data_IF_510520300749
#
_entry.id   IF_510520300749
#
_cell.length_a   1.000
_cell.length_b   1.000
_cell.length_c   1.000
_cell.angle_alpha   90.00
_cell.angle_beta   90.00
_cell.angle_gamma   90.00
#
_symmetry.space_group_name_H-M   'P 1'
#
loop_
_entity.id
_entity.type
_entity.pdbx_description
1 polymer ?
#
# COMPACT_ATOMS: atom_id res chain seq x y z
N UNK A 1 20.19 7.16 25.15
CA UNK A 1 18.76 7.61 24.21
C UNK A 1 17.63 7.10 24.87
N UNK A 2 17.26 6.72 25.93
CA UNK A 2 16.30 6.41 26.95
C UNK A 2 15.94 7.14 27.82
N UNK A 3 16.40 8.61 28.17
CA UNK A 3 15.97 9.54 29.22
C UNK A 3 15.71 10.84 28.65
N UNK A 4 15.87 11.33 27.73
CA UNK A 4 15.76 12.83 27.37
C UNK A 4 14.25 13.28 26.95
N UNK A 5 14.18 14.23 28.23
CA UNK A 5 13.13 14.73 27.91
C UNK A 5 11.90 15.20 26.89
N UNK A 6 13.34 15.57 25.40
CA UNK A 6 12.38 15.40 24.56
C UNK A 6 11.51 14.09 24.15
N UNK A 7 11.93 12.47 24.21
CA UNK A 7 11.52 11.17 23.84
C UNK A 7 9.92 11.47 24.64
N UNK A 8 10.11 11.82 26.28
CA UNK A 8 8.61 11.43 26.36
C UNK A 8 7.85 12.84 26.14
N UNK A 9 8.41 13.86 25.71
CA UNK A 9 7.42 14.70 24.86
C UNK A 9 6.85 14.17 23.44
N UNK A 10 7.84 13.46 23.07
CA UNK A 10 7.81 13.07 21.64
C UNK A 10 6.77 11.99 21.57
N UNK A 11 6.92 11.25 22.53
CA UNK A 11 5.79 10.01 22.61
C UNK A 11 4.66 10.98 22.66
N UNK A 12 4.63 11.74 23.64
CA UNK A 12 3.40 12.19 24.48
C UNK A 12 2.66 13.16 23.28
N UNK A 13 3.09 13.57 22.79
CA UNK A 13 2.31 14.60 21.23
C UNK A 13 2.01 13.58 20.10
N UNK A 14 2.34 12.22 19.54
CA UNK A 14 1.91 11.02 18.91
C UNK A 14 0.77 10.28 19.56
N UNK A 15 0.60 9.94 20.65
CA UNK A 15 0.22 9.32 21.57
C UNK A 15 0.95 7.62 21.51
N UNK A 16 1.93 7.81 21.91
CA UNK A 16 2.86 6.25 21.72
C UNK A 16 2.79 5.81 23.69
N UNK A 17 2.87 4.63 23.29
CA UNK A 17 2.77 3.60 24.54
C UNK A 17 3.68 3.84 25.08
N UNK A 18 5.21 3.98 24.81
CA UNK A 18 6.56 4.11 25.70
C UNK A 18 7.34 2.77 25.46
N UNK A 19 6.62 1.73 24.72
CA UNK A 19 7.04 0.68 24.33
C UNK A 19 7.39 -0.09 22.60
N UNK A 20 8.91 0.51 22.62
CA UNK A 20 9.39 0.02 21.04
C UNK A 20 9.00 1.37 20.30
N UNK A 21 8.25 2.65 20.03
CA UNK A 21 8.91 3.32 19.87
C UNK A 21 9.95 4.62 19.36
N UNK A 22 10.31 4.99 18.22
CA UNK A 22 11.35 5.96 17.81
C UNK A 22 11.40 6.56 16.77
N UNK A 23 11.93 7.46 16.48
CA UNK A 23 12.26 8.37 15.53
C UNK A 23 13.23 8.43 15.07
N UNK A 24 14.00 8.90 13.58
CA UNK A 24 14.55 9.42 12.65
C UNK A 24 14.88 10.37 12.65
N UNK A 25 15.74 11.75 13.59
CA UNK A 25 15.89 12.88 13.26
C UNK A 25 16.70 13.19 12.30
N UNK A 26 16.19 13.57 10.87
CA UNK A 26 16.92 13.80 10.06
C UNK A 26 17.61 15.15 9.74
N UNK A 27 17.43 15.95 10.53
CA UNK A 27 18.47 17.17 10.36
C UNK A 27 19.28 16.77 10.93
N UNK A 28 19.63 16.09 12.14
CA UNK A 28 20.84 15.56 12.99
C UNK A 28 21.43 14.50 12.23
N UNK A 29 20.95 13.62 11.61
CA UNK A 29 21.68 12.69 10.46
C UNK A 29 22.69 13.60 9.75
N UNK A 30 22.01 14.34 8.99
CA UNK A 30 22.38 15.32 8.01
C UNK A 30 23.45 16.19 8.56
N UNK A 31 23.60 16.71 9.53
CA UNK A 31 24.59 17.43 10.40
C UNK A 31 25.67 16.35 10.79
N UNK A 32 25.63 15.39 10.77
CA UNK A 32 26.55 14.03 11.06
C UNK A 32 27.59 13.86 9.75
N UNK A 33 26.74 13.39 8.90
CA UNK A 33 27.19 13.55 7.46
C UNK A 33 28.11 14.77 6.64
N UNK A 34 27.68 15.77 7.19
CA UNK A 34 28.45 17.04 6.89
C UNK A 34 29.26 17.58 7.83
N UNK A 35 29.71 16.89 8.91
CA UNK A 35 30.90 17.06 9.88
C UNK A 35 30.70 17.77 10.80
N UNK A 36 29.08 18.30 11.21
CA UNK A 36 28.90 19.76 11.69
C UNK A 36 28.65 19.64 13.13
N UNK A 37 27.98 17.62 13.54
CA UNK A 37 28.15 17.59 14.80
C UNK A 37 28.41 17.59 15.91
N UNK A 38 27.75 18.12 17.13
CA UNK A 38 28.33 18.36 18.15
C UNK A 38 28.13 17.74 19.42
N UNK A 39 29.00 17.51 20.33
CA UNK A 39 28.80 16.18 21.91
C UNK A 39 28.95 15.46 21.31
N UNK A 40 27.85 14.26 22.12
CA UNK A 40 28.34 12.76 21.88
C UNK A 40 28.81 11.97 20.30
N UNK A 41 27.76 12.72 19.52
CA UNK A 41 27.39 12.30 17.96
C UNK A 41 29.19 13.18 17.36
N UNK A 42 30.00 13.56 17.57
CA UNK A 42 30.70 14.04 17.18
C UNK A 42 32.15 13.33 17.88
N UNK A 43 32.00 12.86 19.26
CA UNK A 43 33.09 12.34 19.48
C UNK A 43 32.83 10.32 19.09
N UNK A 44 31.39 10.08 18.92
CA UNK A 44 31.03 9.15 18.58
C UNK A 44 31.77 8.63 16.87
N UNK A 45 31.49 9.77 16.28
CA UNK A 45 32.07 9.65 14.54
C UNK A 45 33.65 10.08 14.64
N UNK A 46 34.36 10.92 15.59
CA UNK A 46 35.76 10.54 15.95
C UNK A 46 36.15 8.90 16.19
N UNK A 47 35.48 8.53 17.01
CA UNK A 47 36.22 7.26 17.58
C UNK A 47 35.73 6.08 16.51
N UNK A 48 34.99 6.35 15.79
CA UNK A 48 34.88 5.81 14.06
C UNK A 48 35.64 5.64 13.00
N UNK A 49 36.83 6.86 13.06
CA UNK A 49 37.29 7.36 12.27
C UNK A 49 36.55 7.81 10.81
N UNK A 50 35.21 8.34 11.24
CA UNK A 50 34.27 9.00 10.10
C UNK A 50 35.06 10.31 9.43
N UNK A 51 35.12 10.06 8.47
CA UNK A 51 35.58 11.53 7.79
C UNK A 51 34.45 12.22 7.01
N UNK A 52 34.02 13.13 7.38
CA UNK A 52 32.70 13.69 6.80
C UNK A 52 32.88 14.25 5.16
N UNK A 53 32.36 14.23 4.31
CA UNK A 53 31.89 14.38 2.73
C UNK A 53 32.50 15.73 2.77
N UNK A 54 33.39 15.44 1.69
CA UNK A 54 33.80 16.99 0.84
C UNK A 54 32.68 17.73 0.63
N UNK A 55 31.25 18.53 0.58
CA UNK A 55 30.29 19.00 -0.20
C UNK A 55 30.51 20.68 0.04
N UNK A 56 30.31 21.01 -1.32
CA UNK A 56 30.47 22.41 -1.49
C UNK A 56 29.35 22.79 -0.44
N UNK A 57 29.62 24.60 -0.22
CA UNK A 57 28.62 25.48 0.79
C UNK A 57 27.28 25.37 -0.39
N UNK A 58 27.33 25.48 -1.62
CA UNK A 58 25.94 25.21 -2.58
C UNK A 58 25.01 24.25 -2.11
N UNK A 59 26.23 23.06 -2.44
CA UNK A 59 25.04 21.77 -1.99
C UNK A 59 24.59 21.68 -0.72
N UNK A 60 25.99 21.77 -0.08
CA UNK A 60 25.30 21.93 1.96
C UNK A 60 23.55 22.82 1.96
N UNK A 61 23.97 23.86 1.48
CA UNK A 61 22.48 25.07 1.47
C UNK A 61 20.86 24.12 1.12
N UNK A 62 21.44 23.44 0.02
CA UNK A 62 20.26 22.73 -0.13
C UNK A 62 19.72 21.80 0.32
N UNK A 63 20.92 20.74 0.64
CA UNK A 63 20.70 19.72 1.79
C UNK A 63 19.87 19.67 2.94
N UNK A 64 20.62 21.43 3.26
CA UNK A 64 19.71 22.01 4.78
C UNK A 64 17.99 22.26 4.06
N UNK A 65 18.15 22.58 3.21
CA UNK A 65 16.84 23.27 3.08
C UNK A 65 15.60 22.13 2.48
N UNK A 66 16.31 20.70 2.36
CA UNK A 66 15.68 19.67 1.94
C UNK A 66 14.97 18.70 3.22
N UNK A 67 15.91 19.18 3.88
CA UNK A 67 15.90 18.25 4.99
C UNK A 67 15.05 18.94 6.67
N UNK A 68 14.95 20.20 5.97
CA UNK A 68 14.08 21.16 7.16
C UNK A 68 11.93 20.72 6.43
N UNK A 69 12.26 20.32 4.96
CA UNK A 69 11.01 20.23 4.89
C UNK A 69 10.35 18.89 5.66
N UNK A 70 11.14 17.70 5.99
CA UNK A 70 11.22 16.38 6.39
C UNK A 70 11.83 16.12 7.76
N UNK A 71 12.17 16.90 9.02
CA UNK A 71 13.18 16.76 10.05
C UNK A 71 12.78 15.64 10.66
N UNK A 72 11.69 14.95 10.65
CA UNK A 72 11.74 13.90 11.46
C UNK A 72 10.71 12.78 11.04
N UNK A 73 11.04 11.43 11.24
CA UNK A 73 10.30 10.41 10.86
C UNK A 73 10.79 9.40 12.09
N UNK A 74 9.19 9.46 12.81
CA UNK A 74 8.48 8.86 14.33
C UNK A 74 7.70 7.48 13.67
N UNK A 75 7.97 6.61 14.52
CA UNK A 75 7.16 5.22 14.52
C UNK A 75 7.05 4.83 15.93
N UNK A 76 6.38 4.60 16.32
CA UNK A 76 5.40 3.81 17.77
C UNK A 76 3.83 2.73 17.71
N UNK A 77 4.19 2.18 18.97
CA UNK A 77 2.76 1.69 19.02
C UNK A 77 1.65 3.12 19.94
N UNK A 78 0.50 2.95 19.39
CA UNK A 78 -0.61 3.73 19.81
C UNK A 78 -1.95 2.92 20.35
N UNK A 79 -1.37 1.74 20.51
CA UNK A 79 -2.30 0.65 21.26
C UNK A 79 -1.71 -0.66 20.98
N UNK A 80 -1.96 -1.64 22.30
CA UNK A 80 -0.77 -2.74 22.89
C UNK A 80 -2.30 -3.53 23.48
N UNK A 81 -2.83 -4.29 22.82
CA UNK A 81 -3.71 -5.30 23.84
C UNK A 81 -3.73 -6.83 24.08
N UNK A 82 -4.24 -7.77 24.07
CA UNK A 82 -3.54 -9.10 24.15
C UNK A 82 -4.02 -9.95 22.45
N UNK A 83 -5.08 -9.10 21.93
CA UNK A 83 -5.30 -9.64 20.98
C UNK A 83 -5.41 -8.33 19.35
N UNK A 84 -4.92 -7.56 19.82
CA UNK A 84 -4.68 -6.23 18.87
C UNK A 84 -3.68 -4.87 19.45
N UNK A 85 -2.76 -4.84 18.23
CA UNK A 85 -1.74 -3.57 17.96
C UNK A 85 -1.89 -3.00 17.19
N UNK A 86 -1.42 -1.71 17.50
CA UNK A 86 -1.33 -0.61 16.38
C UNK A 86 -0.48 0.22 16.24
N UNK A 87 0.43 -0.30 15.32
CA UNK A 87 2.03 0.58 15.30
C UNK A 87 1.38 1.85 14.05
N UNK A 88 1.99 3.27 14.23
CA UNK A 88 1.87 4.78 13.47
C UNK A 88 3.21 4.96 12.78
N UNK A 89 3.54 5.29 12.17
CA UNK A 89 4.12 5.67 11.37
C UNK A 89 3.91 7.49 11.02
N UNK A 90 4.96 8.74 11.83
CA UNK A 90 4.65 9.58 11.67
C UNK A 90 5.54 10.13 10.80
N UNK A 91 5.28 11.18 10.00
CA UNK A 91 6.28 11.89 9.23
C UNK A 91 6.13 13.27 9.38
N UNK A 92 7.23 14.06 10.55
CA UNK A 92 6.84 15.28 10.47
C UNK A 92 7.21 16.50 9.22
N UNK A 93 6.49 17.41 9.22
CA UNK A 93 6.94 17.64 7.79
C UNK A 93 6.50 19.40 7.91
N UNK A 94 7.34 19.91 7.40
CA UNK A 94 7.20 21.74 6.95
C UNK A 94 5.16 21.82 7.15
N UNK A 95 4.60 23.16 6.83
CA UNK A 95 3.17 23.50 6.42
C UNK A 95 2.74 23.39 5.01
N UNK A 96 3.49 23.88 4.48
CA UNK A 96 3.58 23.72 3.24
C UNK A 96 3.30 21.97 2.52
N UNK A 97 4.63 21.47 2.97
CA UNK A 97 4.75 19.89 2.42
C UNK A 97 2.93 19.50 3.25
N UNK A 98 2.97 19.38 4.46
CA UNK A 98 1.33 18.77 4.94
C UNK A 98 0.64 19.07 4.29
N UNK A 99 0.25 20.52 3.60
CA UNK A 99 -1.16 21.01 3.35
C UNK A 99 -1.65 20.67 1.93
N UNK A 100 -0.13 19.99 1.04
CA UNK A 100 0.07 19.13 -0.05
C UNK A 100 -0.51 17.69 0.12
N UNK A 101 0.28 17.12 1.31
CA UNK A 101 0.32 15.87 1.98
C UNK A 101 -1.61 16.02 1.82
N UNK A 102 -1.99 16.49 2.72
CA UNK A 102 -3.84 15.99 2.35
C UNK A 102 -4.44 16.34 1.77
N UNK A 103 -4.30 16.95 0.41
CA UNK A 103 -4.95 16.80 -0.85
C UNK A 103 -4.57 15.70 -2.12
N UNK A 104 -3.62 14.72 -1.14
CA UNK A 104 -2.83 13.48 -1.89
C UNK A 104 -4.38 12.27 -1.94
N UNK A 105 -4.95 12.26 -0.89
CA UNK A 105 -6.01 11.11 -0.67
C UNK A 105 -7.09 11.30 -1.73
N UNK A 106 -7.50 10.15 -2.33
CA UNK A 106 -8.89 10.59 -3.29
C UNK A 106 -9.75 9.38 -3.01
N UNK A 107 -11.16 9.95 -2.85
CA UNK A 107 -12.08 8.85 -2.38
C UNK A 107 -12.49 7.81 -3.13
N UNK A 108 -12.32 6.71 -2.78
CA UNK A 108 -12.60 5.84 -3.37
C UNK A 108 -13.50 4.59 -2.43
N UNK A 109 -14.95 4.47 -3.00
CA UNK A 109 -15.76 3.22 -2.55
C UNK A 109 -14.94 2.78 -1.34
N UNK A 110 -15.43 2.26 -0.38
CA UNK A 110 -15.43 1.40 0.69
C UNK A 110 -14.01 1.04 1.03
N UNK A 111 -12.94 1.96 0.87
CA UNK A 111 -11.53 1.66 0.57
C UNK A 111 -11.40 2.14 2.29
N UNK A 112 -10.57 1.37 2.85
CA UNK A 112 -9.95 1.41 4.17
C UNK A 112 -11.19 1.26 5.11
N UNK A 113 -12.19 0.38 4.87
CA UNK A 113 -13.52 -0.32 5.80
C UNK A 113 -13.43 -2.03 5.71
N UNK A 114 -12.28 -2.46 5.19
CA UNK A 114 -12.39 -4.04 5.00
C UNK A 114 -12.62 -5.17 6.18
N UNK A 115 -12.62 -4.45 6.86
CA UNK A 115 -12.26 -5.31 8.66
C UNK A 115 -12.30 -7.19 8.23
N UNK A 116 -13.52 -7.26 7.71
CA UNK A 116 -14.03 -8.43 7.56
C UNK A 116 -13.66 -9.05 5.82
N UNK A 117 -13.03 -8.86 5.08
CA UNK A 117 -12.17 -9.30 3.77
C UNK A 117 -11.44 -10.23 4.05
N UNK A 118 -11.55 -11.40 3.43
CA UNK A 118 -10.17 -12.40 3.63
C UNK A 118 -9.21 -11.93 2.78
N UNK A 119 -8.62 -10.99 1.93
CA UNK A 119 -7.99 -10.42 1.62
C UNK A 119 -8.39 -9.06 0.98
N UNK A 120 -7.84 -7.93 1.40
CA UNK A 120 -8.20 -6.65 1.33
C UNK A 120 -7.04 -5.88 0.43
N UNK A 121 -6.63 -4.98 -0.47
CA UNK A 121 -6.15 -4.28 -1.38
C UNK A 121 -6.32 -2.75 -1.50
N UNK A 122 -5.96 -1.92 -1.41
CA UNK A 122 -6.31 -0.76 -2.35
C UNK A 122 -5.78 0.79 -2.11
N UNK A 123 -5.85 1.46 -2.92
CA UNK A 123 -5.01 2.71 -2.74
C UNK A 123 -5.80 3.82 -3.12
N UNK A 124 -5.82 4.74 -2.94
CA UNK A 124 -6.68 6.17 -3.46
C UNK A 124 -5.68 7.21 -3.38
N UNK A 125 -5.59 7.82 -4.72
CA UNK A 125 -4.56 8.82 -5.14
C UNK A 125 -5.27 9.82 -6.47
N UNK A 126 -4.99 10.73 -6.11
CA UNK A 126 -4.70 12.10 -6.63
C UNK A 126 -3.82 12.86 -7.67
N UNK A 127 -3.86 11.70 -8.67
CA UNK A 127 -2.62 11.89 -9.58
C UNK A 127 -2.28 13.48 -10.09
N UNK A 128 -3.20 14.52 -10.49
CA UNK A 128 -3.09 15.51 -10.68
C UNK A 128 -2.27 16.30 -9.40
N UNK A 129 -2.75 15.92 -8.32
CA UNK A 129 -1.96 16.81 -7.42
C UNK A 129 -0.91 16.11 -7.19
N UNK A 130 -0.55 14.73 -6.94
CA UNK A 130 1.16 14.01 -6.72
C UNK A 130 1.59 14.54 -8.27
N UNK A 131 1.49 14.63 -9.44
CA UNK A 131 1.89 15.13 -10.36
C UNK A 131 2.79 16.87 -10.19
N UNK A 132 1.62 17.51 -9.78
CA UNK A 132 1.85 19.16 -9.27
C UNK A 132 3.22 19.34 -8.33
N UNK A 133 2.66 18.29 -7.28
CA UNK A 133 3.80 18.48 -5.62
C UNK A 133 5.26 17.79 -6.24
N UNK A 134 5.15 16.79 -6.97
CA UNK A 134 6.65 16.10 -7.24
C UNK A 134 6.92 17.07 -8.38
N UNK A 135 6.41 18.07 -9.36
CA UNK A 135 7.12 19.11 -10.20
C UNK A 135 7.06 20.32 -9.11
N UNK A 136 6.85 20.62 -8.14
CA UNK A 136 7.08 21.40 -6.88
C UNK A 136 8.48 21.38 -6.42
N UNK A 137 8.14 19.95 -5.92
CA UNK A 137 9.81 19.48 -5.43
C UNK A 137 10.77 19.96 -6.08
N UNK A 138 11.13 19.63 -7.34
CA UNK A 138 11.69 19.03 -8.44
C UNK A 138 12.13 20.92 -8.83
N UNK A 139 11.08 21.88 -8.87
CA UNK A 139 11.50 22.87 -8.81
C UNK A 139 12.45 23.74 -7.95
N UNK A 140 11.91 23.21 -6.70
CA UNK A 140 12.39 24.12 -4.87
C UNK A 140 14.03 23.79 -5.38
N UNK A 141 13.99 22.67 -5.79
CA UNK A 141 15.78 22.04 -5.99
C UNK A 141 16.52 22.51 -6.98
N UNK A 142 15.63 22.90 -8.19
CA UNK A 142 15.96 23.57 -9.14
C UNK A 142 16.41 24.99 -8.76
N UNK A 143 15.82 25.36 -7.99
CA UNK A 143 15.55 26.62 -7.25
C UNK A 143 16.72 26.82 -6.50
N UNK A 144 16.89 25.81 -5.58
CA UNK A 144 18.08 26.18 -4.09
C UNK A 144 18.97 25.51 -4.25
N UNK A 145 19.11 24.90 -5.13
CA UNK A 145 20.39 23.61 -5.70
C UNK A 145 21.39 25.19 -6.65
N UNK A 146 21.13 25.86 -7.07
CA UNK A 146 21.90 27.10 -8.09
C UNK A 146 23.14 26.83 -7.14
N UNK A 147 24.17 26.46 -8.23
CA UNK A 147 25.99 26.49 -7.72
C UNK A 147 26.04 25.43 -6.85
N UNK A 148 25.10 24.45 -6.80
CA UNK A 148 25.67 22.66 -6.59
C UNK A 148 26.05 22.34 -7.59
N UNK A 149 27.39 21.17 -7.47
CA UNK A 149 27.79 20.43 -8.20
C UNK A 149 26.61 19.28 -8.71
N UNK A 150 26.02 18.69 -7.34
CA UNK A 150 25.65 17.57 -7.76
C UNK A 150 23.94 17.48 -8.71
N UNK A 151 23.66 18.92 -8.70
CA UNK A 151 22.63 19.04 -9.32
C UNK A 151 22.79 19.54 -10.82
N UNK A 152 22.23 18.64 -11.52
CA UNK A 152 21.90 18.47 -13.07
C UNK A 152 21.07 19.25 -13.48
N UNK A 153 20.66 20.70 -13.56
CA UNK A 153 19.23 21.58 -13.94
C UNK A 153 18.55 21.07 -15.69
N UNK A 154 19.48 20.32 -16.20
CA UNK A 154 18.89 19.79 -17.66
C UNK A 154 18.22 18.50 -17.16
N UNK A 155 18.82 17.43 -16.62
CA UNK A 155 18.26 16.23 -16.25
C UNK A 155 16.55 16.54 -15.00
N UNK A 156 16.85 17.95 -14.13
CA UNK A 156 15.66 18.24 -13.76
C UNK A 156 14.27 18.69 -14.16
N UNK A 157 14.93 19.65 -15.61
CA UNK A 157 13.52 19.78 -16.65
C UNK A 157 13.01 18.82 -17.36
N UNK A 158 13.96 17.62 -17.28
CA UNK A 158 13.47 16.57 -18.55
C UNK A 158 12.71 15.43 -17.40
N UNK A 159 13.13 15.03 -15.87
CA UNK A 159 12.40 14.87 -15.08
C UNK A 159 11.08 15.29 -14.81
N UNK A 160 10.91 16.44 -15.32
CA UNK A 160 9.69 17.29 -14.76
C UNK A 160 8.61 17.20 -16.26
N UNK A 161 9.26 17.26 -17.35
CA UNK A 161 8.27 16.83 -18.46
C UNK A 161 8.31 15.58 -18.93
N UNK A 162 8.75 14.46 -18.33
CA UNK A 162 8.34 13.08 -17.95
C UNK A 162 7.58 12.71 -17.14
N UNK A 163 7.34 13.31 -15.97
CA UNK A 163 6.05 13.25 -15.05
C UNK A 163 4.72 13.89 -15.68
N UNK A 164 5.01 15.09 -17.00
CA UNK A 164 3.21 15.19 -17.82
C UNK A 164 3.02 14.20 -18.36
N UNK A 165 4.26 13.66 -18.96
CA UNK A 165 4.36 12.22 -20.18
C UNK A 165 3.45 11.20 -19.42
N UNK A 166 4.14 10.74 -18.41
CA UNK A 166 3.83 9.73 -17.11
C UNK A 166 2.39 9.79 -16.22
N UNK A 167 2.29 11.09 -16.11
CA UNK A 167 0.97 11.27 -15.29
C UNK A 167 -0.07 12.17 -16.32
N UNK A 168 -0.12 11.82 -17.72
CA UNK A 168 -0.90 12.73 -18.81
C UNK A 168 -2.22 12.68 -18.46
N UNK A 169 -2.78 13.43 -19.02
CA UNK A 169 -4.39 13.75 -18.82
C UNK A 169 -5.47 12.53 -18.84
N UNK A 170 -4.93 11.86 -19.67
CA UNK A 170 -5.81 10.56 -19.87
C UNK A 170 -5.95 9.34 -18.59
N UNK A 171 -4.82 9.62 -17.70
CA UNK A 171 -4.81 8.82 -15.83
C UNK A 171 -5.34 10.04 -15.67
N UNK A 172 -5.38 11.58 -15.79
CA UNK A 172 -5.97 11.82 -14.56
C UNK A 172 -7.04 12.16 -13.98
N UNK A 173 -8.29 11.11 -14.43
CA UNK A 173 -9.12 10.55 -14.52
C UNK A 173 -9.29 9.71 -13.20
N UNK A 174 -8.01 8.73 -13.27
CA UNK A 174 -8.20 7.52 -12.42
C UNK A 174 -8.27 8.00 -10.73
N UNK A 175 -8.97 8.12 -10.18
CA UNK A 175 -8.52 8.20 -8.05
C UNK A 175 -8.25 7.37 -7.74
N UNK A 176 -8.57 6.20 -8.22
CA UNK A 176 -7.69 4.74 -7.42
C UNK A 176 -8.59 3.70 -7.52
N UNK A 177 -8.14 2.14 -6.52
CA UNK A 177 -9.04 0.95 -6.46
C UNK A 177 -8.82 0.25 -5.36
N UNK A 178 -10.35 -0.14 -5.10
CA UNK A 178 -10.27 -0.94 -3.95
C UNK A 178 -10.72 -2.64 -4.63
N UNK A 179 -9.77 -3.43 -3.83
CA UNK A 179 -9.40 -4.93 -4.37
C UNK A 179 -10.69 -5.39 -2.84
N UNK A 180 -10.91 -6.76 -3.21
CA UNK A 180 -11.71 -7.49 -1.67
C UNK A 180 -11.94 -8.96 -2.35
N UNK A 181 -11.58 -9.90 -1.33
CA UNK A 181 -11.81 -10.77 -1.85
C UNK A 181 -12.38 -11.48 -0.40
N UNK A 182 -13.74 -11.87 -0.34
CA UNK A 182 -14.25 -12.59 0.90
C UNK A 182 -14.26 -14.42 0.57
N UNK A 183 -13.88 -14.81 -0.08
CA UNK A 183 -14.31 -16.48 -0.48
C UNK A 183 -13.48 -16.91 -1.62
N UNK A 184 -12.47 -17.52 -1.86
CA UNK A 184 -11.98 -18.33 -2.77
C UNK A 184 -11.96 -20.05 -2.62
N UNK A 185 -13.03 -20.73 -3.14
CA UNK A 185 -12.95 -22.20 -3.11
C UNK A 185 -12.22 -22.46 -4.45
N UNK A 186 -11.39 -23.66 -3.99
CA UNK A 186 -10.20 -24.63 -5.04
C UNK A 186 -10.98 -25.75 -4.99
N UNK A 187 -10.68 -26.68 -6.42
CA UNK A 187 -10.99 -27.60 -6.76
C UNK A 187 -9.73 -28.35 -6.27
N UNK A 188 -10.05 -29.75 -5.07
CA UNK A 188 -8.33 -30.53 -4.72
C UNK A 188 -7.63 -31.13 -5.75
N UNK A 189 -8.32 -31.19 -7.04
CA UNK A 189 -7.67 -31.93 -8.13
C UNK A 189 -6.78 -31.15 -9.12
N UNK A 190 -7.09 -29.87 -9.73
CA UNK A 190 -7.09 -29.10 -10.49
C UNK A 190 -6.11 -28.06 -9.88
N UNK A 191 -6.58 -27.56 -8.36
CA UNK A 191 -6.06 -26.40 -8.27
C UNK A 191 -6.73 -25.35 -8.31
N UNK A 192 -7.57 -25.41 -9.58
CA UNK A 192 -8.31 -24.25 -10.24
C UNK A 192 -8.96 -23.58 -9.05
N UNK A 193 -10.11 -22.44 -9.10
CA UNK A 193 -10.89 -21.85 -8.43
C UNK A 193 -11.81 -22.57 -9.04
N UNK A 194 -12.77 -22.95 -7.76
CA UNK A 194 -14.22 -23.54 -8.60
C UNK A 194 -15.38 -22.46 -7.75
N UNK A 195 -15.05 -21.48 -6.97
CA UNK A 195 -15.52 -20.24 -6.54
C UNK A 195 -14.93 -19.44 -6.17
N UNK A 196 -15.32 -18.23 -6.52
CA UNK A 196 -14.60 -17.24 -5.93
C UNK A 196 -15.92 -15.75 -5.41
N UNK A 197 -15.70 -15.42 -4.33
CA UNK A 197 -16.70 -13.99 -4.23
C UNK A 197 -15.50 -12.59 -3.80
N UNK A 198 -15.08 -12.11 -4.97
CA UNK A 198 -14.32 -11.25 -5.06
C UNK A 198 -15.12 -9.72 -5.60
N UNK A 199 -14.68 -8.49 -5.50
CA UNK A 199 -14.97 -7.43 -5.73
C UNK A 199 -13.28 -6.51 -5.89
N UNK A 200 -13.32 -5.74 -7.44
CA UNK A 200 -12.85 -4.72 -7.63
C UNK A 200 -13.52 -3.31 -8.42
N UNK A 201 -13.25 -2.28 -7.35
CA UNK A 201 -13.65 -1.36 -7.43
C UNK A 201 -12.82 -0.13 -7.72
N UNK A 202 -12.84 0.40 -9.34
CA UNK A 202 -12.23 1.03 -9.81
C UNK A 202 -12.80 2.35 -9.45
N UNK A 203 -12.28 3.60 -8.74
CA UNK A 203 -13.14 5.25 -8.81
C UNK A 203 -12.46 5.91 -9.86
N UNK A 204 -12.89 6.61 -10.92
CA UNK A 204 -12.58 7.30 -11.94
C UNK A 204 -13.81 8.58 -12.04
N UNK A 205 -13.25 9.45 -12.77
CA UNK A 205 -14.07 10.93 -13.06
C UNK A 205 -14.78 10.29 -14.35
N UNK A 206 -14.46 9.63 -14.98
CA UNK A 206 -15.71 8.85 -16.04
C UNK A 206 -15.58 7.27 -16.03
N UNK A 207 -16.20 6.70 -15.32
CA UNK A 207 -16.37 5.26 -15.52
C UNK A 207 -16.95 4.64 -16.55
N UNK A 208 -17.91 5.37 -17.15
CA UNK A 208 -18.30 4.53 -18.39
C UNK A 208 -17.38 5.19 -19.72
N UNK A 209 -16.69 6.18 -19.80
CA UNK A 209 -15.47 6.29 -20.69
C UNK A 209 -14.41 5.06 -20.87
N UNK A 210 -14.12 4.64 -19.41
CA UNK A 210 -13.44 3.93 -19.24
C UNK A 210 -13.68 2.30 -19.47
N UNK A 211 -14.99 2.08 -19.06
CA UNK A 211 -15.61 0.69 -19.95
C UNK A 211 -15.49 0.71 -21.17
N UNK A 212 -16.01 1.83 -21.91
CA UNK A 212 -16.06 1.97 -23.53
C UNK A 212 -14.68 1.99 -24.17
N UNK A 213 -14.01 2.16 -23.24
CA UNK A 213 -12.03 1.61 -24.07
C UNK A 213 -12.07 0.27 -24.10
N UNK A 214 -12.26 -0.33 -22.55
CA UNK A 214 -12.23 -1.85 -22.68
C UNK A 214 -12.80 -2.22 -23.68
N UNK A 215 -14.26 -1.50 -23.77
CA UNK A 215 -15.25 -2.30 -25.03
C UNK A 215 -14.79 -2.03 -26.12
N UNK A 216 -13.49 -1.21 -26.61
CA UNK A 216 -13.05 -1.01 -27.87
C UNK A 216 -11.68 -1.90 -28.13
N UNK A 217 -11.46 -2.77 -26.95
CA UNK A 217 -10.14 -3.96 -26.74
C UNK A 217 -11.11 -5.32 -27.39
N UNK A 218 -12.82 -5.48 -26.80
CA UNK A 218 -13.09 -7.01 -27.26
C UNK A 218 -14.64 -6.22 -27.32
N UNK A 219 -14.94 -6.79 -29.04
CA UNK A 219 -16.54 -6.20 -29.28
C UNK A 219 -17.42 -6.96 -29.03
N UNK A 220 -17.24 -7.79 -27.91
CA UNK A 220 -18.65 -9.12 -27.12
C UNK A 220 -18.67 -7.78 -25.98
N UNK A 221 -17.77 -6.83 -25.56
CA UNK A 221 -18.39 -5.98 -24.40
C UNK A 221 -18.90 -4.99 -24.98
N UNK A 222 -18.68 -4.41 -26.11
CA UNK A 222 -19.48 -3.43 -27.17
C UNK A 222 -20.69 -3.71 -26.97
N UNK A 223 -21.24 -4.66 -26.88
CA UNK A 223 -22.82 -4.76 -27.10
C UNK A 223 -23.19 -4.69 -26.04
N UNK A 224 -22.98 -4.66 -24.66
CA UNK A 224 -23.36 -4.61 -23.65
C UNK A 224 -23.73 -3.26 -22.96
N UNK A 225 -25.61 -2.78 -22.83
CA UNK A 225 -25.51 -1.37 -22.14
C UNK A 225 -25.18 -1.58 -20.31
N UNK A 226 -24.83 -1.04 -19.83
CA UNK A 226 -24.41 -1.03 -18.36
C UNK A 226 -24.75 0.55 -18.08
N UNK A 227 -26.43 -0.05 -17.04
CA UNK A 227 -26.54 1.54 -16.56
C UNK A 227 -25.89 2.11 -15.26
N UNK A 228 -26.29 3.46 -15.02
CA UNK A 228 -24.96 4.31 -14.19
C UNK A 228 -25.77 4.19 -13.10
N UNK A 229 -27.07 3.23 -12.69
CA UNK A 229 -27.93 3.46 -11.39
C UNK A 229 -27.24 2.37 -10.43
N UNK A 230 -26.31 1.85 -10.78
CA UNK A 230 -26.08 0.79 -10.03
C UNK A 230 -26.26 -0.45 -9.86
N UNK A 231 -27.41 -1.03 -11.29
CA UNK A 231 -28.06 -2.32 -11.77
C UNK A 231 -26.45 -2.92 -11.63
N UNK A 232 -26.06 -4.01 -11.74
CA UNK A 232 -25.11 -5.30 -12.71
C UNK A 232 -25.81 -6.20 -13.88
N UNK A 233 -24.88 -6.41 -14.48
CA UNK A 233 -24.92 -6.55 -15.50
C UNK A 233 -24.06 -7.75 -16.12
N UNK A 234 -24.21 -9.07 -16.11
CA UNK A 234 -23.19 -10.30 -16.30
C UNK A 234 -22.38 -9.59 -17.55
N UNK A 235 -21.15 -10.30 -17.55
CA UNK A 235 -20.38 -10.39 -18.47
C UNK A 235 -19.74 -11.25 -19.60
N UNK A 236 -20.08 -11.57 -20.37
CA UNK A 236 -19.95 -12.45 -21.43
C UNK A 236 -19.01 -13.81 -21.18
N UNK A 237 -18.03 -13.58 -20.29
CA UNK A 237 -16.54 -14.44 -19.50
C UNK A 237 -16.89 -15.79 -20.22
N UNK A 238 -17.70 -16.72 -20.37
CA UNK A 238 -17.99 -18.24 -20.37
C UNK A 238 -18.08 -18.56 -22.09
N UNK A 239 -18.27 -17.31 -22.64
CA UNK A 239 -18.16 -17.38 -24.26
C UNK A 239 -16.31 -17.10 -24.84
N UNK A 240 -15.98 -16.40 -24.03
CA UNK A 240 -14.34 -16.03 -23.96
C UNK A 240 -13.73 -17.28 -23.52
N UNK A 241 -13.74 -17.52 -22.36
CA UNK A 241 -13.04 -18.64 -21.79
C UNK A 241 -14.03 -19.58 -21.60
N UNK A 242 -13.93 -20.73 -21.66
CA UNK A 242 -15.22 -21.89 -20.83
C UNK A 242 -15.34 -22.02 -19.59
N UNK A 243 -14.17 -21.85 -18.85
CA UNK A 243 -13.94 -22.44 -17.24
C UNK A 243 -13.69 -20.75 -16.62
N UNK A 244 -14.25 -19.86 -17.19
CA UNK A 244 -14.23 -18.73 -16.57
C UNK A 244 -15.44 -18.76 -15.48
N UNK A 245 -15.20 -18.12 -14.30
CA UNK A 245 -16.29 -17.70 -13.31
C UNK A 245 -17.05 -16.73 -13.94
N UNK A 246 -18.60 -16.67 -13.76
CA UNK A 246 -19.68 -15.33 -13.52
C UNK A 246 -18.88 -14.33 -13.08
N UNK A 247 -18.83 -13.25 -13.87
CA UNK A 247 -18.78 -12.09 -13.45
C UNK A 247 -20.05 -11.14 -13.75
N UNK A 248 -19.95 -9.65 -13.05
CA UNK A 248 -20.95 -8.81 -13.21
C UNK A 248 -19.83 -7.48 -12.82
N UNK A 249 -21.06 -6.27 -13.64
CA UNK A 249 -20.18 -5.36 -14.17
C UNK A 249 -20.97 -4.40 -13.78
N UNK A 250 -20.47 -2.89 -13.05
CA UNK A 250 -21.71 -2.06 -12.84
C UNK A 250 -21.37 -0.79 -12.29
N UNK A 251 -21.79 0.28 -13.32
CA UNK A 251 -21.39 1.96 -12.89
C UNK A 251 -22.06 2.24 -11.75
N UNK A 252 -21.82 3.39 -10.72
CA UNK A 252 -22.47 4.13 -9.88
C UNK A 252 -21.76 5.31 -9.45
N UNK A 253 -22.23 6.50 -9.99
CA UNK A 253 -21.62 8.04 -9.76
C UNK A 253 -20.32 7.63 -10.06
N UNK A 254 -18.95 7.92 -9.86
CA UNK A 254 -17.56 7.92 -10.05
C UNK A 254 -16.87 6.47 -9.87
N UNK A 255 -17.72 5.94 -9.72
CA UNK A 255 -17.31 4.12 -9.77
C UNK A 255 -17.94 3.16 -10.41
N UNK A 256 -16.87 2.52 -11.25
CA UNK A 256 -16.79 0.99 -12.01
C UNK A 256 -16.49 0.11 -11.23
N UNK A 257 -17.64 -1.19 -10.53
CA UNK A 257 -17.20 -1.86 -9.92
C UNK A 257 -17.14 -3.28 -11.19
N UNK A 258 -16.44 -4.36 -10.54
CA UNK A 258 -16.67 -5.80 -10.94
C UNK A 258 -16.60 -6.56 -10.23
N UNK A 259 -17.12 -7.79 -10.06
CA UNK A 259 -17.75 -8.47 -9.52
C UNK A 259 -17.73 -10.22 -9.82
N UNK A 260 -17.19 -10.69 -9.30
CA UNK A 260 -16.72 -12.55 -9.08
C UNK A 260 -17.71 -13.08 -8.42
N UNK A 261 -18.67 -13.14 -8.83
CA UNK A 261 -19.87 -14.31 -7.55
C UNK A 261 -20.99 -15.43 -8.74
N UNK A 262 -21.12 -16.35 -8.19
CA UNK A 262 -21.71 -17.31 -9.18
C UNK A 262 -23.41 -16.86 -9.13
N UNK A 263 -23.74 -15.53 -8.78
CA UNK A 263 -25.08 -14.86 -8.96
C UNK A 263 -25.08 -13.30 -8.86
N UNK A 264 -25.53 -12.64 -9.00
CA UNK A 264 -25.43 -11.16 -8.71
C UNK A 264 -25.68 -10.53 -7.89
N UNK A 265 -24.61 -10.34 -7.81
CA UNK A 265 -25.06 -9.13 -6.18
C UNK A 265 -25.95 -8.45 -5.89
N UNK A 266 -26.60 -8.67 -4.71
CA UNK A 266 -27.70 -7.19 -4.63
C UNK A 266 -27.53 -6.38 -3.67
N UNK A 267 -25.94 -6.23 -3.31
CA UNK A 267 -25.59 -4.96 -2.63
C UNK A 267 -24.85 -3.71 -3.54
N UNK A 268 -24.54 -4.44 -5.08
CA UNK A 268 -23.66 -3.56 -5.53
C UNK A 268 -24.04 -1.78 -5.48
N UNK A 269 -24.70 -1.42 -5.67
CA UNK A 269 -25.50 -0.01 -5.25
C UNK A 269 -24.85 0.52 -4.12
N UNK A 270 -24.74 -0.25 -3.19
CA UNK A 270 -24.39 0.12 -1.74
C UNK A 270 -22.62 0.04 -1.90
N UNK A 271 -21.90 -1.00 -2.21
CA UNK A 271 -20.42 -1.08 -2.23
C UNK A 271 -19.80 0.13 -2.96
N UNK A 272 -20.53 0.33 -4.71
CA UNK A 272 -20.23 1.28 -5.50
C UNK A 272 -20.60 2.71 -4.56
N UNK A 273 -20.97 3.04 -3.69
CA UNK A 273 -20.89 4.22 -3.02
C UNK A 273 -20.74 4.40 -1.23
N UNK A 274 -20.05 3.07 -1.03
CA UNK A 274 -19.66 3.23 0.66
C UNK A 274 -18.02 4.01 0.48
N UNK A 275 -18.81 4.64 1.58
CA UNK A 275 -18.05 6.19 2.01
C UNK A 275 -16.21 5.29 2.23
N UNK A 276 -15.07 5.68 1.91
CA UNK A 276 -13.78 5.35 2.66
C UNK A 276 -13.58 5.95 4.12
N UNK A 277 -12.43 5.57 4.13
CA UNK A 277 -11.51 5.78 5.37
C UNK A 277 -11.60 7.31 5.71
N UNK A 278 -11.61 8.15 6.24
CA UNK A 278 -10.71 9.58 6.55
C UNK A 278 -9.23 9.05 5.71
N UNK A 279 -8.80 9.99 4.59
CA UNK A 279 -7.80 10.39 4.40
C UNK A 279 -6.28 8.90 4.17
N UNK A 280 -7.28 7.63 3.70
CA UNK A 280 -6.27 6.66 3.08
C UNK A 280 -6.34 6.77 1.92
N UNK A 281 -4.97 6.87 1.71
CA UNK A 281 -3.95 6.51 0.86
C UNK A 281 -3.70 5.16 -0.34
N UNK A 282 -3.29 4.41 1.20
CA UNK A 282 -3.16 3.01 0.19
C UNK A 282 -3.55 2.14 2.11
N UNK A 283 -4.71 1.15 1.63
CA UNK A 283 -5.00 -0.30 2.41
C UNK A 283 -4.88 -1.35 2.47
N UNK A 284 -4.13 -2.19 2.88
CA UNK A 284 -4.44 -3.83 2.82
C UNK A 284 -4.61 -4.43 4.15
N UNK A 285 -5.38 -5.40 4.17
CA UNK A 285 -5.86 -6.08 4.92
C UNK A 285 -5.41 -7.92 4.63
N UNK A 286 -5.65 -8.95 5.52
CA UNK A 286 -5.88 -9.98 5.38
C UNK A 286 -6.01 -10.74 7.01
N UNK A 287 -7.08 -11.45 6.85
CA UNK A 287 -7.89 -12.30 7.59
C UNK A 287 -7.53 -13.55 7.84
N UNK A 288 -6.72 -13.96 8.69
CA UNK A 288 -6.05 -14.86 9.22
C UNK A 288 -7.21 -16.45 9.62
N UNK A 289 -7.80 -15.72 10.12
CA UNK A 289 -9.45 -16.36 10.67
C UNK A 289 -10.30 -17.01 9.55
N UNK A 290 -10.50 -16.05 8.37
CA UNK A 290 -11.13 -16.41 7.14
C UNK A 290 -10.04 -17.65 6.29
N UNK A 291 -9.15 -17.33 6.00
CA UNK A 291 -8.22 -18.24 5.62
C UNK A 291 -8.02 -19.30 6.44
N UNK A 292 -8.24 -19.60 7.57
CA UNK A 292 -7.87 -20.66 8.38
C UNK A 292 -9.47 -21.46 8.21
N UNK A 293 -10.21 -20.59 8.29
CA UNK A 293 -11.60 -21.41 7.50
C UNK A 293 -12.24 -21.90 6.40
N UNK A 294 -11.48 -21.20 5.23
CA UNK A 294 -11.39 -21.56 3.66
C UNK A 294 -10.89 -23.18 4.06
N UNK A 295 -9.23 -23.46 4.72
CA UNK A 295 -9.12 -24.41 5.02
C UNK A 295 -9.29 -25.46 5.39
N UNK A 296 -10.66 -25.27 5.87
CA UNK A 296 -11.79 -25.94 6.38
C UNK A 296 -10.88 -26.19 7.93
N UNK A 297 -10.43 -25.50 8.58
CA UNK A 297 -9.80 -26.10 9.85
C UNK A 297 -11.00 -25.56 10.94
N UNK A 298 -10.88 -26.46 11.86
CA UNK A 298 -11.91 -26.29 12.78
C UNK A 298 -11.40 -25.36 14.15
N UNK A 299 -12.57 -24.50 14.34
CA UNK A 299 -12.22 -23.35 15.56
C UNK A 299 -11.13 -24.02 16.36
N UNK A 300 -11.45 -24.64 17.36
CA UNK A 300 -10.42 -25.66 18.28
C UNK A 300 -9.03 -25.75 18.06
N UNK A 301 -8.98 -26.02 16.25
CA UNK A 301 -7.75 -26.91 15.52
C UNK A 301 -7.11 -25.52 15.83
N UNK A 302 -7.23 -24.30 15.26
CA UNK A 302 -6.74 -22.74 15.17
C UNK A 302 -5.63 -22.41 16.07
N UNK A 303 -5.80 -22.42 16.97
CA UNK A 303 -5.25 -22.18 18.17
C UNK A 303 -4.35 -22.90 18.57
N UNK A 304 -4.13 -23.96 17.31
CA UNK A 304 -3.21 -25.39 18.37
C UNK A 304 -2.20 -25.62 16.83
N UNK A 305 -2.39 -25.01 15.69
CA UNK A 305 -1.49 -25.07 14.31
C UNK A 305 0.11 -24.95 14.42
N UNK A 306 0.49 -25.88 14.62
CA UNK A 306 2.30 -25.78 14.57
C UNK A 306 2.61 -24.67 13.43
N UNK A 307 3.41 -24.22 13.59
CA UNK A 307 4.50 -23.36 13.57
C UNK A 307 5.66 -23.67 12.88
N UNK A 308 5.70 -24.32 11.86
CA UNK A 308 7.16 -24.95 11.68
C UNK A 308 8.35 -24.11 11.56
N UNK A 309 9.22 -23.77 12.29
CA UNK A 309 10.51 -22.40 11.58
C UNK A 309 11.68 -23.42 11.41
N UNK A 310 12.80 -22.88 10.33
CA UNK A 310 14.31 -23.12 10.28
C UNK A 310 14.76 -21.78 10.24
N UNK A 311 15.61 -22.14 11.29
CA UNK A 311 16.64 -20.84 11.88
C UNK A 311 15.85 -19.37 11.84
N UNK A 312 14.68 -19.63 12.57
CA UNK A 312 14.06 -18.35 12.70
C UNK A 312 13.28 -17.94 11.72
N UNK A 313 13.03 -18.90 10.65
CA UNK A 313 12.10 -18.24 9.25
C UNK A 313 11.09 -19.33 9.24
N UNK A 314 9.74 -18.59 8.92
CA UNK A 314 8.73 -19.67 8.93
C UNK A 314 9.17 -20.79 7.90
N UNK A 315 8.76 -22.04 7.84
CA UNK A 315 9.01 -22.74 7.10
C UNK A 315 7.97 -23.73 6.79
N UNK A 316 7.06 -24.35 7.70
CA UNK A 316 5.78 -24.83 7.71
C UNK A 316 4.77 -24.18 8.25
N UNK A 317 3.53 -24.21 7.67
CA UNK A 317 2.49 -24.56 9.03
C UNK A 317 1.50 -25.69 8.98
N UNK A 318 2.13 -26.73 10.22
CA UNK A 318 1.76 -27.93 10.50
C UNK A 318 2.05 -28.30 8.99
N UNK A 319 0.88 -29.21 8.02
CA UNK A 319 0.91 -30.28 7.30
C UNK A 319 -0.12 -29.21 6.40
N UNK A 320 -0.54 -28.50 6.47
CA UNK A 320 -0.98 -27.40 5.78
C UNK A 320 -0.48 -26.65 4.61
N UNK A 321 0.64 -26.21 4.97
CA UNK A 321 1.50 -24.95 4.48
C UNK A 321 3.03 -25.35 4.12
N UNK A 322 3.56 -25.27 2.98
CA UNK A 322 5.66 -25.46 3.08
C UNK A 322 5.62 -23.71 2.52
N UNK A 323 5.99 -22.75 3.20
CA UNK A 323 7.23 -22.11 2.67
C UNK A 323 7.57 -22.09 0.85
N UNK A 324 7.12 -21.55 0.45
CA UNK A 324 7.77 -21.74 -1.18
C UNK A 324 9.51 -21.44 -1.30
N UNK A 325 10.17 -21.10 -0.89
CA UNK A 325 11.42 -21.18 -0.83
C UNK A 325 12.27 -22.71 -0.15
N UNK A 326 11.39 -23.15 0.35
CA UNK A 326 11.59 -24.37 1.05
C UNK A 326 10.81 -25.32 1.02
N UNK A 327 10.17 -25.61 -0.13
CA UNK A 327 8.76 -26.40 -1.11
C UNK A 327 10.38 -27.16 -1.79
N UNK A 328 10.09 -28.89 -1.83
CA UNK A 328 10.84 -29.75 -2.36
C UNK A 328 10.77 -29.54 -3.85
N UNK A 329 11.19 -29.41 -5.16
CA UNK A 329 10.66 -29.63 -6.86
C UNK A 329 10.55 -31.26 -7.27
N UNK A 330 9.87 -31.14 -7.84
CA UNK A 330 9.96 -32.42 -8.65
C UNK A 330 11.06 -33.15 -8.94
N UNK A 331 11.17 -34.18 -7.94
CA UNK A 331 11.89 -35.45 -8.08
C UNK A 331 12.47 -35.10 -6.97
N UNK A 332 13.45 -34.20 -6.02
CA UNK A 332 14.42 -33.47 -5.25
C UNK A 332 13.57 -34.30 -4.14
N UNK A 333 14.23 -34.68 -3.02
CA UNK A 333 14.34 -35.77 -1.42
C UNK A 333 13.87 -34.34 -0.99
N UNK A 334 12.34 -34.43 -0.21
CA UNK A 334 12.08 -33.43 0.59
C UNK A 334 11.53 -34.14 1.92
N UNK A 335 11.13 -33.55 3.00
CA UNK A 335 10.27 -34.10 4.17
C UNK A 335 9.44 -33.53 4.24
N UNK A 336 8.21 -34.63 4.41
CA UNK A 336 7.02 -34.49 4.86
C UNK A 336 6.62 -34.19 6.02
N UNK A 337 5.73 -32.89 6.72
CA UNK A 337 5.35 -33.11 8.10
C UNK A 337 4.19 -33.70 7.57
N UNK A 338 3.35 -34.18 8.74
CA UNK A 338 2.12 -34.79 9.00
C UNK A 338 1.78 -34.33 10.69
N UNK A 339 0.99 -33.61 10.83
CA UNK A 339 0.61 -33.34 11.79
C UNK A 339 -0.66 -34.18 12.81
N UNK A 340 -0.62 -34.78 13.79
CA UNK A 340 -1.61 -35.33 14.12
C UNK A 340 -1.93 -34.94 15.70
N UNK A 341 -3.29 -34.63 15.51
CA UNK A 341 -4.08 -34.63 16.73
C UNK A 341 -4.71 -35.88 17.74
N UNK A 342 -3.97 -35.60 18.65
CA UNK A 342 -4.70 -36.82 19.56
C UNK A 342 -5.90 -36.34 20.23
#
# INVERSE_FOLDING_TARGET
MADTGEFKKFNAKHGFLGYGEGYIDLVQLVEMGLGESRGINAQVLQALGAEPEAVSPACRNLIRHMVQSVPRIGFGFTEAKADRYTMQGVVETSPAVAEWLKRLPAPVPGLGNEADAMFSLGMGLNLPVLRDGLKALLGTVLEQGKGCEDVDQEELAQNMQALDMMLNPMFAGIKGFNLVINRVELDPATQEPKSVDARFVLAATDPRGMFGMLAMLNPRLATLQIPSDGTPVELPLKEMTPASLPAWVAIKGEALGLFVSPEAPKDVGKVLTAPPAPSVLFALGYNVKKLLQEYGIPPWLRERIPLVYLDDELAAVADLFVCEPLQARGGEPGLGIEWRTE
#
